data_IF_066731569661
#
_entry.id   IF_066731569661
#
_cell.length_a   1.000
_cell.length_b   1.000
_cell.length_c   1.000
_cell.angle_alpha   90.00
_cell.angle_beta   90.00
_cell.angle_gamma   90.00
#
_symmetry.space_group_name_H-M   'P 1'
#
loop_
_entity.id
_entity.type
_entity.pdbx_description
1 polymer ?
#
# COMPACT_ATOMS: atom_id res chain seq x y z
N UNK A 1 -25.04 8.41 -6.35
CA UNK A 1 -25.02 8.31 -4.90
C UNK A 1 -23.93 7.12 -4.34
N UNK A 2 -23.90 6.04 -5.40
CA UNK A 2 -23.39 4.66 -5.30
C UNK A 2 -21.32 5.15 -5.55
N UNK A 3 -20.79 5.85 -6.00
CA UNK A 3 -19.74 6.52 -6.41
C UNK A 3 -19.03 7.12 -5.52
N UNK A 4 -19.83 8.26 -5.12
CA UNK A 4 -19.52 9.05 -3.95
C UNK A 4 -19.01 8.07 -2.16
N UNK A 5 -20.24 7.69 -1.71
CA UNK A 5 -20.41 6.24 -1.10
C UNK A 5 -19.01 5.50 -0.65
N UNK A 6 -18.29 5.12 -1.95
CA UNK A 6 -17.36 4.14 -2.08
C UNK A 6 -15.86 5.15 -2.13
N UNK A 7 -16.05 6.28 -1.94
CA UNK A 7 -15.21 7.46 -2.04
C UNK A 7 -14.72 7.79 -0.91
N UNK A 8 -15.70 7.90 -0.24
CA UNK A 8 -15.73 8.16 0.93
C UNK A 8 -15.33 6.64 2.02
N UNK A 9 -15.65 6.12 1.57
CA UNK A 9 -15.19 4.45 2.68
C UNK A 9 -13.74 4.47 2.24
N UNK A 10 -13.28 4.33 0.81
CA UNK A 10 -11.97 4.57 0.82
C UNK A 10 -11.10 5.57 1.65
N UNK A 11 -11.62 6.57 1.15
CA UNK A 11 -10.69 7.73 2.46
C UNK A 11 -11.14 7.86 3.79
N UNK A 12 -12.25 7.07 4.20
CA UNK A 12 -12.10 7.18 5.57
C UNK A 12 -10.91 5.81 5.87
N UNK A 13 -11.33 4.70 5.19
CA UNK A 13 -10.44 3.28 5.56
C UNK A 13 -9.16 3.72 5.18
N UNK A 14 -8.62 4.85 4.42
CA UNK A 14 -6.90 5.21 4.31
C UNK A 14 -6.64 6.30 5.35
N UNK A 15 -7.61 7.25 5.90
CA UNK A 15 -7.46 7.80 7.02
C UNK A 15 -7.32 7.59 8.32
N UNK A 16 -8.01 6.04 8.26
CA UNK A 16 -8.29 5.21 9.62
C UNK A 16 -6.66 4.96 9.83
N UNK A 17 -5.99 3.99 8.36
CA UNK A 17 -4.59 3.64 8.89
C UNK A 17 -3.44 4.10 8.89
N UNK A 18 -4.12 5.50 8.07
CA UNK A 18 -2.57 6.55 8.55
C UNK A 18 -2.44 6.85 10.08
N UNK A 19 -3.84 7.08 10.47
CA UNK A 19 -3.91 7.75 11.99
C UNK A 19 -3.53 6.47 12.47
N UNK A 20 -3.90 5.07 12.86
CA UNK A 20 -3.28 4.32 13.15
C UNK A 20 -1.81 4.22 13.04
N UNK A 21 -1.51 4.19 12.16
CA UNK A 21 0.26 4.29 12.13
C UNK A 21 1.03 5.60 12.98
N UNK A 22 0.41 6.86 12.74
CA UNK A 22 0.65 8.27 13.70
C UNK A 22 0.81 8.12 14.94
N UNK A 23 -0.51 7.01 15.27
CA UNK A 23 -0.29 6.82 16.93
C UNK A 23 0.75 5.69 17.57
N UNK A 24 1.35 4.83 16.57
CA UNK A 24 1.54 3.61 17.09
C UNK A 24 2.87 4.26 16.85
N UNK A 25 3.81 5.54 16.33
CA UNK A 25 5.00 6.19 16.06
C UNK A 25 5.56 6.42 17.21
N UNK A 26 6.49 5.70 17.81
CA UNK A 26 7.17 5.83 19.16
C UNK A 26 8.93 6.28 19.48
N UNK A 27 9.51 6.17 20.08
CA UNK A 27 10.62 6.89 20.27
C UNK A 27 11.52 5.11 20.07
N UNK A 28 10.81 4.47 20.08
CA UNK A 28 11.72 3.36 19.28
C UNK A 28 11.97 2.75 18.48
N UNK A 29 12.75 2.71 17.43
CA UNK A 29 13.11 2.56 16.31
C UNK A 29 12.59 1.41 16.05
N UNK A 30 13.02 -0.05 16.58
CA UNK A 30 12.58 -1.21 16.24
C UNK A 30 10.99 -1.41 15.67
N UNK A 31 10.60 -0.81 17.12
CA UNK A 31 8.78 -0.72 17.05
C UNK A 31 8.13 0.20 16.03
N UNK A 32 8.91 1.19 15.81
CA UNK A 32 8.56 1.65 14.52
C UNK A 32 8.39 0.95 13.02
N UNK A 33 9.59 0.46 13.07
CA UNK A 33 10.08 -0.29 11.77
C UNK A 33 8.57 -1.37 11.54
N UNK A 34 8.19 -1.88 13.00
CA UNK A 34 7.58 -3.24 12.76
C UNK A 34 6.15 -2.62 12.48
N UNK A 35 5.49 -1.70 13.34
CA UNK A 35 4.51 -0.79 12.70
C UNK A 35 4.23 -0.82 11.40
N UNK A 36 5.27 0.08 10.61
CA UNK A 36 5.68 0.55 9.12
C UNK A 36 5.34 -0.90 8.40
N UNK A 37 5.92 -1.54 8.56
CA UNK A 37 5.60 -2.87 8.00
C UNK A 37 4.24 -3.61 8.33
N UNK A 38 3.60 -3.47 9.05
CA UNK A 38 2.61 -3.99 9.45
C UNK A 38 1.09 -2.92 8.83
N UNK A 39 1.63 -1.50 8.82
CA UNK A 39 0.70 -0.44 8.03
C UNK A 39 1.06 -0.59 6.57
N UNK A 40 2.03 -1.05 6.22
CA UNK A 40 2.48 -1.24 4.44
C UNK A 40 1.65 -2.85 4.18
N UNK A 41 1.31 -3.70 4.77
CA UNK A 41 0.77 -4.76 4.74
C UNK A 41 -0.60 -4.59 4.49
N UNK A 42 -1.32 -3.82 6.15
CA UNK A 42 -2.48 -3.54 5.60
C UNK A 42 -3.17 -2.51 5.14
N UNK A 43 -2.22 -1.44 4.29
CA UNK A 43 -2.48 -0.79 3.29
C UNK A 43 -2.75 -1.29 2.08
N UNK A 44 -2.12 -2.20 1.80
CA UNK A 44 -1.75 -3.44 0.66
C UNK A 44 -3.50 -3.98 0.29
N UNK A 45 -3.19 -4.68 1.34
CA UNK A 45 -4.42 -5.73 1.39
C UNK A 45 -5.81 -4.64 0.98
N UNK A 46 -6.08 -3.28 1.64
CA UNK A 46 -7.20 -2.78 1.69
C UNK A 46 -7.17 -2.40 0.28
N UNK A 47 -5.93 -2.11 -0.25
CA UNK A 47 -6.11 -1.53 -1.51
C UNK A 47 -5.96 -2.35 -2.79
N UNK A 48 -6.02 -3.85 -2.88
CA UNK A 48 -6.40 -4.77 -3.61
C UNK A 48 -7.62 -5.34 -3.04
N UNK A 49 -7.99 -5.95 -2.04
CA UNK A 49 -9.52 -5.54 -1.62
C UNK A 49 -10.44 -4.62 -2.64
N UNK A 50 -10.23 -3.30 -2.02
CA UNK A 50 -11.04 -1.76 -3.04
C UNK A 50 -10.93 -2.10 -3.97
N UNK A 51 -9.87 -2.81 -4.96
CA UNK A 51 -9.83 -3.00 -6.49
C UNK A 51 -10.45 -4.03 -7.01
N UNK A 52 -10.67 -5.10 -6.65
CA UNK A 52 -11.53 -6.00 -6.33
C UNK A 52 -13.02 -6.04 -6.60
N UNK A 53 -13.05 -5.26 -5.88
CA UNK A 53 -14.84 -4.69 -5.23
C UNK A 53 -15.31 -3.34 -6.35
N UNK A 54 -13.91 -2.95 -7.09
CA UNK A 54 -14.52 -1.95 -8.03
C UNK A 54 -14.03 -1.78 -9.25
N UNK A 55 -13.08 -3.31 -9.65
CA UNK A 55 -13.23 -3.58 -10.64
C UNK A 55 -14.26 -4.15 -12.24
N UNK A 56 -15.54 -4.23 -11.18
CA UNK A 56 -16.99 -4.37 -12.40
C UNK A 56 -17.08 -2.96 -13.04
N UNK A 57 -16.31 -1.87 -13.02
CA UNK A 57 -16.58 -0.49 -13.60
C UNK A 57 -15.11 0.00 -14.21
N UNK A 58 -14.65 -0.57 -14.89
CA UNK A 58 -13.27 -0.48 -16.00
C UNK A 58 -12.70 1.42 -16.05
N UNK A 59 -12.66 2.08 -15.46
CA UNK A 59 -13.01 3.55 -15.52
C UNK A 59 -11.38 4.35 -14.70
N UNK A 60 -10.59 4.06 -13.53
CA UNK A 60 -9.90 4.64 -12.76
C UNK A 60 -7.97 3.96 -13.60
N UNK A 61 -7.80 5.25 -14.43
CA UNK A 61 -6.56 4.96 -14.76
C UNK A 61 -5.56 5.21 -13.73
N UNK A 62 -5.47 5.76 -12.60
CA UNK A 62 -4.49 5.73 -11.95
C UNK A 62 -4.90 4.49 -10.50
N UNK A 63 -5.93 3.52 -10.99
CA UNK A 63 -5.75 2.71 -9.97
C UNK A 63 -4.82 1.32 -10.93
N UNK A 64 -4.77 1.42 -12.40
CA UNK A 64 -3.95 0.51 -13.30
C UNK A 64 -2.68 0.69 -12.76
N UNK A 65 -2.08 1.72 -12.55
CA UNK A 65 -0.90 2.59 -12.48
C UNK A 65 -0.18 2.02 -10.69
N UNK A 66 -1.56 1.77 -10.36
CA UNK A 66 -1.08 1.59 -8.65
C UNK A 66 -1.06 -0.54 -8.71
N UNK A 67 -1.88 -1.28 -9.31
CA UNK A 67 -1.81 -2.32 -9.15
C UNK A 67 -0.57 -3.05 -9.59
N UNK A 68 -0.57 -2.04 -11.26
CA UNK A 68 0.87 -2.81 -12.00
C UNK A 68 2.09 -1.83 -11.25
N UNK A 69 2.02 -1.28 -10.18
CA UNK A 69 3.18 -1.11 -9.22
C UNK A 69 3.64 -2.02 -8.04
N UNK A 70 2.63 -2.14 -7.45
CA UNK A 70 2.21 -3.14 -6.97
C UNK A 70 2.54 -5.01 -7.30
N UNK A 71 2.26 -5.04 -8.69
CA UNK A 71 2.72 -6.25 -9.07
C UNK A 71 4.19 -6.36 -9.32
N UNK A 72 4.70 -5.46 -9.77
CA UNK A 72 6.54 -5.13 -10.19
C UNK A 72 6.95 -5.49 -8.54
N UNK A 73 6.63 -4.67 -7.53
CA UNK A 73 6.85 -5.18 -6.10
C UNK A 73 6.97 -5.89 -5.59
N UNK A 74 5.46 -6.95 -6.13
CA UNK A 74 5.47 -8.69 -5.59
C UNK A 74 6.38 -9.51 -6.23
N UNK A 75 6.65 -9.09 -7.77
CA UNK A 75 7.55 -9.85 -8.49
C UNK A 75 8.98 -9.65 -7.58
N UNK A 76 9.48 -8.86 -7.57
CA UNK A 76 10.76 -8.60 -7.45
C UNK A 76 10.99 -9.29 -5.76
N UNK A 77 10.38 -8.68 -4.97
CA UNK A 77 10.10 -9.50 -3.41
C UNK A 77 10.16 -10.58 -3.88
N UNK A 78 9.41 -11.68 -4.31
CA UNK A 78 9.56 -13.30 -4.75
C UNK A 78 10.92 -13.97 -5.06
N UNK A 79 11.12 -13.07 -6.11
CA UNK A 79 12.96 -13.09 -6.85
C UNK A 79 14.09 -12.63 -5.85
N UNK A 80 13.24 -12.13 -4.65
CA UNK A 80 14.62 -11.62 -3.81
C UNK A 80 14.71 -13.16 -2.81
N UNK A 81 13.47 -13.38 -2.52
CA UNK A 81 12.85 -14.93 -1.58
C UNK A 81 13.20 -15.71 -2.27
N UNK A 82 13.56 -15.84 -2.86
CA UNK A 82 14.60 -17.33 -3.86
C UNK A 82 15.41 -17.12 -4.08
N UNK A 83 16.10 -16.18 -4.22
CA UNK A 83 17.50 -15.90 -4.12
C UNK A 83 18.22 -16.10 -2.70
N UNK A 84 17.43 -15.62 -1.69
CA UNK A 84 17.34 -15.64 0.00
C UNK A 84 17.40 -17.07 0.18
N UNK A 85 16.54 -17.49 -0.19
CA UNK A 85 16.62 -19.18 0.14
C UNK A 85 17.14 -20.49 0.22
N UNK A 86 17.40 -20.07 -1.54
CA UNK A 86 18.74 -20.78 -2.40
C UNK A 86 20.30 -20.45 -1.58
N UNK A 87 20.46 -19.19 -1.44
CA UNK A 87 21.54 -18.98 -0.58
C UNK A 87 21.57 -19.71 1.03
N UNK A 88 20.64 -19.33 1.13
CA UNK A 88 20.24 -19.96 2.74
C UNK A 88 20.75 -21.67 2.77
N UNK A 89 20.57 -22.45 1.79
CA UNK A 89 20.00 -23.47 1.50
C UNK A 89 21.56 -24.02 0.90
N UNK A 90 22.50 -23.42 -0.43
CA UNK A 90 23.49 -23.66 -0.60
C UNK A 90 24.37 -23.27 0.41
N UNK A 91 24.52 -22.52 1.63
CA UNK A 91 25.75 -22.50 2.55
C UNK A 91 25.37 -23.34 3.49
N UNK A 92 23.88 -24.18 3.41
CA UNK A 92 23.84 -24.87 4.69
C UNK A 92 23.50 -23.80 6.02
N UNK A 93 23.05 -22.99 5.63
CA UNK A 93 22.86 -21.58 6.77
C UNK A 93 24.12 -21.08 7.55
N UNK A 94 25.05 -20.96 6.95
CA UNK A 94 26.65 -20.73 7.56
C UNK A 94 25.99 -18.75 7.23
N UNK A 95 25.44 -18.42 5.85
CA UNK A 95 25.37 -16.88 5.77
C UNK A 95 24.09 -16.55 6.11
N UNK A 96 22.82 -17.42 7.22
CA UNK A 96 22.03 -16.93 7.43
C UNK A 96 21.75 -15.91 8.29
N UNK A 97 22.54 -15.00 9.44
CA UNK A 97 22.59 -13.82 9.77
C UNK A 97 22.81 -13.19 9.15
N UNK A 98 23.31 -13.00 7.55
CA UNK A 98 23.63 -11.81 6.90
C UNK A 98 22.16 -12.02 5.38
N UNK A 99 22.28 -13.30 5.38
CA UNK A 99 20.96 -13.23 4.44
C UNK A 99 19.37 -12.29 5.42
N UNK A 100 19.33 -12.86 6.83
CA UNK A 100 18.31 -12.49 7.45
C UNK A 100 18.30 -10.99 7.95
N UNK A 101 19.49 -10.45 7.73
CA UNK A 101 19.73 -8.74 8.21
C UNK A 101 19.64 -7.95 6.80
N UNK A 102 20.00 -8.56 5.68
CA UNK A 102 19.51 -8.24 4.28
C UNK A 102 18.11 -7.73 4.30
N UNK A 103 17.23 -8.95 4.35
CA UNK A 103 16.15 -8.83 4.02
C UNK A 103 15.32 -7.92 5.09
N UNK A 104 15.24 -7.89 5.93
CA UNK A 104 15.02 -7.16 7.10
C UNK A 104 15.22 -5.72 6.65
N UNK A 105 16.30 -5.20 5.88
CA UNK A 105 16.59 -4.04 5.32
C UNK A 105 16.04 -3.55 4.34
N UNK A 106 15.88 -4.71 3.65
CA UNK A 106 14.91 -4.92 2.35
C UNK A 106 13.28 -4.88 2.74
N UNK A 107 13.31 -5.34 3.47
CA UNK A 107 11.57 -5.21 4.06
C UNK A 107 11.78 -3.89 4.32
N UNK A 108 12.21 -3.03 5.11
CA UNK A 108 12.14 -1.71 5.19
C UNK A 108 12.07 -0.82 4.38
N UNK A 109 12.58 -0.68 3.28
CA UNK A 109 12.89 -0.66 1.98
C UNK A 109 11.46 -0.41 1.41
N UNK A 110 10.70 -1.70 1.33
CA UNK A 110 9.41 -1.89 0.76
C UNK A 110 8.49 -1.26 1.58
N UNK A 111 8.72 -1.55 3.03
CA UNK A 111 7.30 -1.03 3.68
C UNK A 111 7.53 0.34 3.46
N UNK A 112 8.46 1.28 3.30
CA UNK A 112 8.66 2.72 3.12
C UNK A 112 7.95 3.02 1.45
N UNK A 113 8.41 2.07 1.08
CA UNK A 113 8.23 2.53 -0.66
C UNK A 113 6.50 2.18 -1.37
N UNK A 114 5.60 1.34 -0.34
CA UNK A 114 4.43 0.99 -0.03
C UNK A 114 3.66 2.25 0.41
N UNK A 115 4.08 3.02 1.78
CA UNK A 115 4.00 3.72 2.68
C UNK A 115 3.64 4.99 1.74
N UNK A 116 4.52 5.55 1.07
CA UNK A 116 4.66 6.50 -0.16
C UNK A 116 3.56 6.11 -1.19
N UNK A 117 3.62 5.29 -1.47
CA UNK A 117 2.52 4.93 -2.90
C UNK A 117 1.16 5.08 -2.18
N UNK A 118 1.07 4.28 -1.06
CA UNK A 118 -0.64 4.87 -0.09
C UNK A 118 -0.31 6.03 -0.33
N UNK A 119 0.46 6.86 0.52
CA UNK A 119 0.36 8.51 0.43
C UNK A 119 0.05 9.25 -0.33
N UNK A 120 0.17 9.07 -1.74
CA UNK A 120 0.00 9.41 -3.31
C UNK A 120 -1.60 8.89 -3.81
N UNK A 121 -1.61 7.74 -3.25
CA UNK A 121 -2.44 7.57 -3.55
C UNK A 121 -3.84 8.29 -2.68
N UNK A 122 -3.65 8.21 -1.41
CA UNK A 122 -4.71 8.99 -0.59
C UNK A 122 -5.24 10.45 -1.06
N UNK A 123 -3.79 11.25 -1.31
CA UNK A 123 -3.42 12.37 -1.70
C UNK A 123 -4.44 13.09 -3.17
N UNK A 124 -4.71 11.88 -3.54
CA UNK A 124 -5.17 11.73 -5.04
C UNK A 124 -6.70 11.81 -4.53
N UNK A 125 -7.15 10.51 -3.80
CA UNK A 125 -8.61 10.24 -3.55
C UNK A 125 -9.21 11.29 -2.70
N UNK A 126 -8.62 12.12 -2.24
CA UNK A 126 -8.98 13.48 -1.59
C UNK A 126 -9.38 14.65 -2.66
N UNK A 127 -8.50 14.28 -3.65
CA UNK A 127 -8.58 15.30 -4.62
C UNK A 127 -9.81 15.27 -5.50
N UNK A 128 -10.26 14.10 -5.69
CA UNK A 128 -11.26 13.26 -6.30
C UNK A 128 -12.56 13.83 -5.40
N UNK A 129 -12.47 13.55 -4.43
CA UNK A 129 -13.76 13.74 -3.61
C UNK A 129 -14.09 15.05 -3.32
N UNK A 130 -13.10 15.69 -2.98
CA UNK A 130 -12.70 17.68 -3.06
C UNK A 130 -13.54 17.85 -4.44
N UNK A 131 -13.01 17.66 -5.55
CA UNK A 131 -13.90 18.14 -7.06
C UNK A 131 -15.40 17.40 -7.29
N UNK A 132 -15.54 16.65 -6.90
CA UNK A 132 -16.75 16.06 -6.76
C UNK A 132 -17.80 16.33 -5.63
N UNK A 133 -17.60 16.76 -4.82
CA UNK A 133 -18.10 18.12 -4.15
C UNK A 133 -18.18 19.37 -4.60
N UNK A 134 -17.09 19.83 -5.05
CA UNK A 134 -17.39 21.42 -5.62
C UNK A 134 -17.51 21.01 -7.09
N UNK A 135 -17.86 19.86 -7.90
CA UNK A 135 -18.43 20.34 -9.53
C UNK A 135 -19.68 20.79 -9.60
N UNK A 136 -20.46 21.73 -10.46
CA UNK A 136 -21.85 22.36 -9.67
C UNK A 136 -22.12 21.15 -10.64
N UNK A 137 -23.83 20.77 -10.48
CA UNK A 137 -24.20 20.21 -10.70
C UNK A 137 -25.19 20.47 -12.03
N UNK A 138 -24.53 19.65 -13.08
CA UNK A 138 -24.80 20.09 -14.10
C UNK A 138 -26.50 20.06 -14.00
N UNK A 139 -27.71 20.86 -14.96
CA UNK A 139 -28.69 20.71 -15.28
C UNK A 139 -29.07 19.38 -15.49
N UNK A 140 -28.18 18.40 -16.54
CA UNK A 140 -28.54 16.94 -16.86
C UNK A 140 -28.28 15.81 -15.81
N UNK A 141 -28.13 16.23 -14.48
CA UNK A 141 -27.71 15.14 -13.62
C UNK A 141 -28.69 15.24 -12.70
N UNK A 142 -30.03 16.06 -13.29
CA UNK A 142 -31.25 15.70 -11.88
C UNK A 142 -32.72 15.53 -12.33
#
# INVERSE_FOLDING_TARGET
MRTKIRLVIDCSIQFLLISLLLLQISSNPAQTIQYLGAFAFMISVWQIAHAIYVVQKYQDWYRGLYLEKIKRIILIVTVVLTIAATVAIATFGLFLPYILKSLQVLGLGLSLAVALLAFQYFGRSLLNLYSYYNRPRSFWDL
#
